data_IF_105060738667
#
_entry.id   IF_105060738667
#
_cell.length_a   1.000
_cell.length_b   1.000
_cell.length_c   1.000
_cell.angle_alpha   90.00
_cell.angle_beta   90.00
_cell.angle_gamma   90.00
#
_symmetry.space_group_name_H-M   'P 1'
#
loop_
_entity.id
_entity.type
_entity.pdbx_description
1 polymer ?
#
# COMPACT_ATOMS: atom_id res chain seq x y z
N UNK A 1 8.17 -15.94 50.23
CA UNK A 1 7.00 -15.85 50.94
C UNK A 1 6.90 -14.77 49.74
N UNK A 2 5.98 -14.04 48.98
CA UNK A 2 4.55 -14.80 48.52
C UNK A 2 4.03 -14.73 47.84
N UNK A 3 3.75 -15.97 46.84
CA UNK A 3 2.68 -16.49 46.11
C UNK A 3 1.98 -15.69 44.70
N UNK A 4 2.44 -16.82 43.48
CA UNK A 4 1.86 -16.84 42.97
C UNK A 4 0.84 -17.73 42.49
N UNK A 5 -0.50 -17.65 43.27
CA UNK A 5 -1.45 -19.00 43.08
C UNK A 5 -2.87 -18.04 43.43
N UNK A 6 -3.47 -18.13 41.85
CA UNK A 6 -4.73 -18.65 41.36
C UNK A 6 -5.33 -18.44 40.46
N UNK A 7 -5.16 -19.78 39.40
CA UNK A 7 -5.79 -19.67 37.74
C UNK A 7 -4.81 -20.88 37.33
N UNK A 8 -5.26 -21.85 38.05
CA UNK A 8 -4.58 -23.46 37.27
C UNK A 8 -5.40 -24.11 35.76
N UNK A 9 -4.53 -23.73 34.91
CA UNK A 9 -4.02 -24.59 33.65
C UNK A 9 -2.56 -24.55 33.48
N UNK A 10 -1.98 -25.82 33.89
CA UNK A 10 -0.64 -25.95 33.90
C UNK A 10 -0.43 -25.55 32.64
N UNK A 11 1.48 -24.80 32.67
CA UNK A 11 2.16 -24.12 31.60
C UNK A 11 3.58 -24.10 31.69
N UNK A 12 3.92 -25.60 32.42
CA UNK A 12 5.08 -25.41 33.16
C UNK A 12 6.61 -24.56 32.16
N UNK A 13 6.67 -23.45 32.55
CA UNK A 13 8.06 -23.00 31.37
C UNK A 13 9.66 -23.56 32.01
N UNK A 14 9.88 -23.79 30.75
CA UNK A 14 11.00 -24.47 31.43
C UNK A 14 12.20 -23.32 31.25
N UNK A 15 12.66 -23.94 32.54
CA UNK A 15 13.92 -22.69 32.45
C UNK A 15 15.08 -22.94 31.53
N UNK A 16 16.12 -21.95 30.92
CA UNK A 16 17.05 -22.44 30.64
C UNK A 16 18.36 -21.38 30.74
N UNK A 17 18.89 -22.54 30.86
CA UNK A 17 20.33 -21.98 31.81
C UNK A 17 21.37 -21.95 30.93
N UNK A 18 21.49 -22.88 29.83
CA UNK A 18 22.69 -22.80 28.47
C UNK A 18 22.49 -21.68 27.43
N UNK A 19 23.03 -20.55 27.31
CA UNK A 19 23.28 -19.58 26.49
C UNK A 19 22.95 -19.76 24.95
N UNK A 20 23.63 -21.20 24.65
CA UNK A 20 23.85 -21.38 23.24
C UNK A 20 22.36 -22.23 22.62
N UNK A 21 21.71 -22.86 23.75
CA UNK A 21 20.39 -23.54 23.41
C UNK A 21 19.31 -22.08 24.01
N UNK A 22 19.81 -21.16 24.36
CA UNK A 22 18.80 -20.05 24.79
C UNK A 22 18.86 -19.60 23.19
N UNK A 23 19.49 -19.19 22.21
CA UNK A 23 20.20 -18.83 21.55
C UNK A 23 19.48 -19.17 20.21
N UNK A 24 19.64 -20.64 19.88
CA UNK A 24 18.98 -21.81 19.22
C UNK A 24 17.42 -21.29 19.31
N UNK A 25 16.93 -21.49 20.06
CA UNK A 25 15.58 -21.12 20.64
C UNK A 25 14.86 -20.03 19.97
N UNK A 26 15.51 -18.86 20.21
CA UNK A 26 15.33 -17.46 19.65
C UNK A 26 15.47 -17.76 17.98
N UNK A 27 16.42 -18.24 17.61
CA UNK A 27 16.42 -18.29 15.92
C UNK A 27 15.64 -19.23 15.68
N UNK A 28 15.12 -20.54 16.15
CA UNK A 28 14.07 -21.20 15.38
C UNK A 28 12.80 -20.34 15.65
N UNK A 29 12.43 -19.94 16.41
CA UNK A 29 10.95 -19.01 16.73
C UNK A 29 11.28 -18.18 15.37
N UNK A 30 12.22 -17.31 15.53
CA UNK A 30 12.53 -15.52 15.01
C UNK A 30 12.48 -16.09 13.30
N UNK A 31 13.10 -16.97 12.59
CA UNK A 31 13.57 -17.27 11.52
C UNK A 31 13.38 -18.38 11.10
N UNK A 32 13.15 -19.49 12.13
CA UNK A 32 12.69 -21.49 11.30
C UNK A 32 11.80 -20.97 10.74
N UNK A 33 11.16 -22.57 10.04
CA UNK A 33 10.37 -22.90 9.20
C UNK A 33 9.30 -22.25 9.38
N UNK A 34 8.75 -21.90 10.31
CA UNK A 34 7.49 -21.31 10.95
C UNK A 34 8.15 -19.59 11.70
N UNK A 35 8.89 -19.13 11.65
CA UNK A 35 9.63 -17.82 11.75
C UNK A 35 8.46 -16.85 11.44
N UNK A 36 8.44 -15.40 12.15
CA UNK A 36 7.93 -14.59 11.02
C UNK A 36 8.34 -13.20 11.59
N UNK A 37 9.82 -13.32 11.70
CA UNK A 37 10.40 -11.69 12.18
C UNK A 37 10.18 -11.12 13.09
N UNK A 38 9.60 -11.72 13.85
CA UNK A 38 9.04 -10.76 14.83
C UNK A 38 9.96 -9.77 15.70
N UNK A 39 9.19 -8.68 16.12
CA UNK A 39 10.30 -7.65 16.59
C UNK A 39 10.66 -8.66 18.17
N UNK A 40 11.41 -7.68 18.52
CA UNK A 40 12.05 -8.60 19.88
C UNK A 40 11.24 -8.64 20.76
N UNK A 41 10.36 -7.44 21.00
CA UNK A 41 9.52 -7.69 22.59
C UNK A 41 8.19 -8.52 22.17
N UNK A 42 8.16 -8.89 20.99
CA UNK A 42 6.70 -10.39 20.16
C UNK A 42 7.41 -11.29 20.29
N UNK A 43 8.57 -11.43 20.00
CA UNK A 43 9.75 -12.53 20.45
C UNK A 43 9.91 -12.79 21.30
N UNK A 44 10.31 -12.43 22.64
CA UNK A 44 10.18 -12.58 24.09
C UNK A 44 8.71 -13.38 24.11
N UNK A 45 7.67 -12.39 24.18
CA UNK A 45 6.44 -12.83 24.28
C UNK A 45 5.91 -14.00 24.12
N UNK A 46 6.41 -14.79 22.35
CA UNK A 46 6.02 -15.63 22.07
C UNK A 46 7.01 -17.28 22.50
N UNK A 47 8.24 -16.60 22.99
CA UNK A 47 8.69 -17.86 23.57
C UNK A 47 8.49 -17.72 24.92
N UNK A 48 7.88 -17.49 25.42
CA UNK A 48 7.23 -17.13 26.78
C UNK A 48 5.89 -18.46 27.10
N UNK A 49 4.69 -18.06 25.80
CA UNK A 49 4.11 -18.50 25.16
C UNK A 49 4.21 -20.25 25.59
N UNK A 50 5.61 -20.43 23.74
CA UNK A 50 5.76 -22.02 23.92
C UNK A 50 6.62 -22.67 25.06
N UNK A 51 6.58 -22.09 26.27
CA UNK A 51 6.61 -22.52 27.47
C UNK A 51 8.35 -22.25 27.84
N UNK A 52 8.76 -21.40 27.15
CA UNK A 52 10.44 -21.81 27.68
C UNK A 52 10.68 -20.07 28.12
N UNK A 53 11.75 -19.89 29.37
CA UNK A 53 12.24 -19.04 30.46
C UNK A 53 13.55 -18.54 30.62
N UNK A 54 14.22 -17.69 30.49
CA UNK A 54 15.22 -17.34 30.84
C UNK A 54 15.46 -16.07 32.09
N UNK A 55 16.19 -15.08 32.22
CA UNK A 55 16.24 -13.90 33.05
C UNK A 55 16.46 -12.98 31.89
N UNK A 56 17.28 -13.16 31.07
CA UNK A 56 18.00 -12.39 29.83
C UNK A 56 16.89 -12.32 28.68
N UNK A 57 15.68 -12.94 28.60
CA UNK A 57 15.15 -13.02 27.89
C UNK A 57 14.56 -12.32 26.65
N UNK A 58 13.87 -11.38 27.42
CA UNK A 58 14.07 -9.85 26.17
C UNK A 58 15.09 -9.43 25.91
N UNK A 59 15.71 -9.15 26.53
CA UNK A 59 17.04 -8.39 26.23
C UNK A 59 17.75 -9.30 24.65
N UNK A 60 17.72 -10.68 25.30
CA UNK A 60 18.24 -11.37 24.27
C UNK A 60 17.16 -11.38 23.11
N UNK A 61 16.30 -11.17 22.86
CA UNK A 61 15.34 -11.27 21.90
C UNK A 61 14.93 -9.91 20.92
N UNK A 62 15.40 -8.81 21.35
CA UNK A 62 15.82 -7.37 20.76
C UNK A 62 17.52 -7.62 20.09
N UNK A 63 18.22 -8.30 20.91
CA UNK A 63 19.88 -8.73 20.20
C UNK A 63 18.92 -9.33 19.21
N UNK A 64 18.59 -10.52 18.96
CA UNK A 64 18.42 -11.34 17.98
C UNK A 64 17.57 -10.57 17.07
N UNK A 65 16.68 -9.93 16.92
CA UNK A 65 15.74 -9.53 15.92
C UNK A 65 16.52 -8.49 15.68
N UNK A 66 17.48 -7.34 16.28
CA UNK A 66 18.83 -6.56 15.83
C UNK A 66 19.45 -6.98 14.73
N UNK A 67 20.12 -8.00 15.23
CA UNK A 67 21.10 -8.67 14.08
C UNK A 67 20.75 -9.95 13.14
N UNK A 68 19.15 -9.72 13.21
CA UNK A 68 18.62 -9.82 11.75
C UNK A 68 18.57 -9.28 10.51
N UNK A 69 19.43 -9.96 10.12
CA UNK A 69 19.88 -8.87 8.91
C UNK A 69 18.86 -8.86 7.53
N UNK A 70 17.81 -9.84 7.47
CA UNK A 70 16.68 -9.60 6.44
C UNK A 70 15.53 -8.66 7.41
N UNK A 71 15.21 -8.33 9.27
CA UNK A 71 14.96 -7.42 9.48
C UNK A 71 15.63 -6.47 9.02
N UNK A 72 16.95 -5.69 9.16
CA UNK A 72 17.36 -4.70 9.17
C UNK A 72 17.41 -4.22 7.62
N UNK A 73 16.81 -4.75 6.85
CA UNK A 73 17.41 -4.32 5.24
C UNK A 73 15.58 -3.80 5.28
N UNK A 74 14.33 -4.41 5.74
CA UNK A 74 13.31 -4.23 5.71
C UNK A 74 12.79 -2.81 6.92
N UNK A 75 13.36 -2.89 8.18
CA UNK A 75 13.49 -1.80 8.68
C UNK A 75 13.65 -0.38 8.67
N UNK A 76 14.83 -0.09 7.50
CA UNK A 76 15.04 1.17 7.50
C UNK A 76 13.53 2.08 6.78
N UNK A 77 12.71 1.23 6.14
CA UNK A 77 11.67 1.89 5.06
C UNK A 77 10.50 2.25 6.73
N UNK A 78 10.56 1.23 7.39
CA UNK A 78 9.63 1.47 8.62
C UNK A 78 9.37 2.65 9.21
N UNK A 79 10.81 3.32 9.49
CA UNK A 79 11.43 4.51 9.84
C UNK A 79 11.58 5.61 8.95
N UNK A 80 10.63 5.69 7.95
CA UNK A 80 10.59 7.18 7.78
C UNK A 80 8.93 8.21 8.14
N UNK A 81 9.83 9.26 8.23
CA UNK A 81 8.50 10.13 8.57
C UNK A 81 7.43 9.42 7.55
N UNK A 82 6.31 9.45 8.16
CA UNK A 82 4.93 9.64 6.97
C UNK A 82 4.85 11.07 6.44
N UNK A 83 5.70 10.93 5.10
CA UNK A 83 5.35 12.49 4.21
C UNK A 83 3.72 12.29 4.34
N UNK A 84 3.70 13.43 4.46
CA UNK A 84 1.97 14.20 4.65
C UNK A 84 1.45 14.36 3.23
N UNK A 85 0.80 13.33 3.26
CA UNK A 85 0.07 12.24 2.41
C UNK A 85 -0.93 13.65 1.71
N UNK A 86 -0.91 15.13 1.19
CA UNK A 86 -2.03 15.73 0.91
C UNK A 86 -3.13 14.71 -0.15
N UNK A 87 -4.37 14.99 0.93
CA UNK A 87 -5.64 14.40 0.63
C UNK A 87 -5.55 15.22 -0.52
N UNK A 88 -5.87 14.95 -1.63
CA UNK A 88 -6.52 15.56 -3.20
C UNK A 88 -7.94 15.62 -2.58
N UNK A 89 -8.70 17.05 -2.11
CA UNK A 89 -9.81 16.93 -1.85
C UNK A 89 -10.45 17.80 -2.94
N UNK A 90 -11.75 17.64 -3.22
CA UNK A 90 -12.73 17.92 -4.52
C UNK A 90 -13.67 19.13 -3.59
N UNK A 91 -13.50 20.09 -4.43
CA UNK A 91 -14.35 21.07 -3.24
C UNK A 91 -16.20 20.70 -3.72
N UNK A 92 -16.60 20.31 -4.64
CA UNK A 92 -17.79 19.78 -5.21
C UNK A 92 -18.35 18.22 -6.21
N UNK A 93 -19.19 18.19 -6.25
CA UNK A 93 -19.70 16.55 -6.97
C UNK A 93 -19.36 16.98 -8.51
N UNK A 94 -18.13 16.46 -9.30
CA UNK A 94 -17.72 16.27 -10.23
C UNK A 94 -16.94 17.21 -11.03
N UNK A 95 -16.42 18.03 -9.95
CA UNK A 95 -15.02 19.15 -10.20
C UNK A 95 -13.64 18.34 -10.29
N UNK A 96 -13.68 17.16 -9.84
CA UNK A 96 -12.57 16.65 -10.20
C UNK A 96 -12.57 15.08 -10.10
N UNK A 97 -11.35 14.37 -11.41
CA UNK A 97 -11.70 12.87 -12.01
C UNK A 97 -10.66 12.72 -11.74
N UNK A 98 -10.74 10.61 -11.43
CA UNK A 98 -9.03 10.66 -11.10
C UNK A 98 -9.50 9.80 -12.80
N UNK A 99 -8.74 9.22 -13.54
CA UNK A 99 -8.76 8.35 -14.39
C UNK A 99 -7.45 7.54 -14.54
N UNK A 100 -8.03 6.42 -15.08
CA UNK A 100 -6.74 5.37 -14.35
C UNK A 100 -7.37 4.44 -15.88
N UNK A 101 -5.80 3.67 -16.39
CA UNK A 101 -6.08 2.58 -17.35
C UNK A 101 -5.88 0.94 -16.61
N UNK A 102 -6.81 -0.06 -16.58
CA UNK A 102 -6.40 -1.18 -16.20
C UNK A 102 -6.02 -2.35 -17.15
N UNK A 103 -5.04 -2.79 -17.41
CA UNK A 103 -4.73 -4.31 -17.60
C UNK A 103 -3.04 -4.09 -18.40
N UNK A 104 -2.73 -4.95 -18.79
CA UNK A 104 -3.74 -6.18 -19.99
C UNK A 104 -4.47 -7.59 -18.69
N UNK A 105 -5.61 -7.49 -18.80
CA UNK A 105 -6.75 -8.67 -18.17
C UNK A 105 -6.98 -10.02 -19.58
N UNK A 106 -7.47 -11.02 -19.07
CA UNK A 106 -8.29 -11.68 -19.67
C UNK A 106 -9.19 -11.45 -21.17
N UNK A 107 -9.15 -11.78 -21.67
CA UNK A 107 -9.65 -11.14 -23.02
C UNK A 107 -11.43 -11.49 -22.57
N UNK A 108 -11.91 -10.43 -22.82
CA UNK A 108 -13.48 -10.56 -22.59
C UNK A 108 -13.72 -10.33 -24.08
N UNK A 109 -15.22 -10.71 -24.08
CA UNK A 109 -16.25 -10.71 -25.11
C UNK A 109 -16.00 -9.55 -26.10
N UNK A 110 -15.59 -9.69 -26.86
CA UNK A 110 -15.61 -8.45 -28.15
C UNK A 110 -13.58 -8.34 -28.15
N UNK A 111 -12.78 -9.05 -27.54
CA UNK A 111 -11.72 -8.68 -27.68
C UNK A 111 -11.34 -7.19 -27.00
N UNK A 112 -11.44 -7.11 -25.86
CA UNK A 112 -11.02 -6.26 -24.42
C UNK A 112 -10.29 -6.92 -24.05
N UNK A 113 -9.49 -6.07 -23.58
CA UNK A 113 -8.16 -6.69 -22.88
C UNK A 113 -7.82 -5.68 -22.16
N UNK A 114 -8.55 -4.36 -22.08
CA UNK A 114 -8.00 -3.20 -20.66
C UNK A 114 -9.35 -2.63 -20.43
N UNK A 115 -9.39 -1.55 -19.63
CA UNK A 115 -10.65 -0.81 -19.49
C UNK A 115 -10.12 0.47 -18.97
N UNK A 116 -10.67 1.30 -19.35
CA UNK A 116 -10.75 3.07 -19.07
C UNK A 116 -11.21 3.12 -17.71
N UNK A 117 -11.07 3.70 -16.50
CA UNK A 117 -12.35 3.83 -15.63
C UNK A 117 -11.60 6.04 -14.80
N UNK A 118 -12.66 6.03 -14.37
CA UNK A 118 -12.77 7.42 -14.19
C UNK A 118 -13.80 7.01 -12.65
N UNK A 119 -12.93 8.16 -11.74
CA UNK A 119 -13.81 8.12 -10.28
C UNK A 119 -13.99 10.05 -10.31
N UNK A 120 -14.78 10.21 -9.87
CA UNK A 120 -15.12 11.38 -9.10
C UNK A 120 -14.83 11.52 -7.98
N UNK A 121 -13.46 12.23 -7.48
CA UNK A 121 -13.19 12.47 -6.10
C UNK A 121 -14.50 12.82 -4.88
N UNK A 122 -14.74 13.42 -5.17
CA UNK A 122 -16.21 13.77 -3.98
C UNK A 122 -17.29 12.73 -3.81
N UNK A 123 -18.21 12.36 -4.86
CA UNK A 123 -19.28 11.41 -4.47
C UNK A 123 -18.40 10.14 -4.51
N UNK A 124 -17.39 9.86 -5.02
CA UNK A 124 -16.68 8.45 -5.70
C UNK A 124 -17.23 7.64 -6.56
N UNK A 125 -18.41 8.52 -7.55
CA UNK A 125 -19.06 7.88 -8.56
C UNK A 125 -17.83 7.18 -9.80
N UNK A 126 -18.23 6.38 -10.00
CA UNK A 126 -17.32 5.47 -11.33
C UNK A 126 -18.22 5.29 -12.72
N UNK A 127 -17.23 5.45 -13.57
CA UNK A 127 -17.47 5.03 -15.19
C UNK A 127 -16.42 4.43 -15.37
N UNK A 128 -16.58 3.45 -16.23
CA UNK A 128 -15.72 2.20 -16.91
C UNK A 128 -16.23 2.25 -17.95
N UNK A 129 -15.61 2.51 -19.00
CA UNK A 129 -15.24 1.40 -20.72
C UNK A 129 -14.20 0.09 -20.80
N UNK A 130 -14.52 -1.05 -21.41
CA UNK A 130 -13.36 -1.96 -21.75
C UNK A 130 -12.76 -1.17 -23.35
N UNK A 131 -11.52 -1.33 -23.38
CA UNK A 131 -10.83 -1.17 -24.66
C UNK A 131 -10.11 -2.60 -25.17
N UNK A 132 -10.42 -2.37 -26.26
CA UNK A 132 -9.41 -3.77 -27.37
C UNK A 132 -7.67 -3.59 -27.04
N UNK A 133 -8.23 -2.00 -27.84
CA UNK A 133 -6.74 -1.14 -27.57
C UNK A 133 -6.38 0.32 -26.77
N UNK A 134 -5.59 0.60 -25.90
CA UNK A 134 -5.48 1.55 -25.34
C UNK A 134 -5.02 2.70 -26.62
N UNK A 135 -5.61 3.50 -27.03
CA UNK A 135 -5.30 4.83 -27.53
C UNK A 135 -5.55 6.30 -27.54
N UNK A 136 -4.98 6.94 -27.82
CA UNK A 136 -5.23 8.66 -26.89
C UNK A 136 -6.77 9.02 -27.88
N UNK A 137 -7.37 8.79 -28.65
CA UNK A 137 -8.76 8.55 -29.71
C UNK A 137 -9.75 8.03 -28.01
N UNK A 138 -9.43 6.61 -28.31
CA UNK A 138 -10.32 5.72 -27.59
C UNK A 138 -10.88 6.85 -25.50
N UNK A 139 -9.90 7.10 -25.10
CA UNK A 139 -9.38 7.99 -24.01
C UNK A 139 -10.11 9.45 -24.06
N UNK A 140 -9.93 10.18 -25.13
CA UNK A 140 -10.91 11.44 -25.16
C UNK A 140 -12.25 11.34 -25.79
N UNK A 141 -12.65 10.25 -26.19
CA UNK A 141 -13.57 9.79 -26.39
C UNK A 141 -14.84 9.12 -25.34
N UNK A 142 -13.79 8.11 -24.40
CA UNK A 142 -14.57 8.16 -22.81
C UNK A 142 -14.40 9.17 -22.15
N UNK A 143 -13.68 10.67 -21.97
CA UNK A 143 -13.73 11.65 -21.79
C UNK A 143 -14.82 12.06 -21.85
N UNK A 144 -14.89 12.58 -22.85
CA UNK A 144 -16.18 13.61 -23.72
C UNK A 144 -17.52 12.92 -23.40
N UNK A 145 -17.73 11.50 -23.64
CA UNK A 145 -19.13 10.81 -24.04
C UNK A 145 -19.33 10.33 -21.80
N UNK A 146 -18.71 10.13 -21.30
CA UNK A 146 -18.66 9.41 -19.45
C UNK A 146 -18.71 10.79 -18.90
N UNK A 147 -17.93 12.02 -19.33
CA UNK A 147 -17.81 12.66 -18.45
C UNK A 147 -18.66 14.21 -18.50
N UNK A 148 -17.72 14.70 -19.52
CA UNK A 148 -18.02 16.16 -19.92
C UNK A 148 -19.80 16.21 -20.77
N UNK A 149 -19.67 14.99 -21.15
CA UNK A 149 -21.77 15.32 -21.88
C UNK A 149 -22.92 15.03 -20.73
N UNK A 150 -22.09 14.40 -19.84
CA UNK A 150 -22.89 13.80 -18.46
C UNK A 150 -23.31 14.19 -17.67
N UNK A 151 -21.59 15.14 -17.58
CA UNK A 151 -21.40 15.94 -15.46
C UNK A 151 -21.17 16.91 -15.97
N UNK A 152 -20.99 17.61 -17.46
CA UNK A 152 -20.63 19.20 -17.49
C UNK A 152 -18.44 18.76 -17.87
N UNK A 153 -17.97 20.24 -17.35
CA UNK A 153 -16.61 20.12 -17.81
C UNK A 153 -16.20 20.21 -16.23
N UNK A 154 -15.06 19.16 -15.97
CA UNK A 154 -14.76 19.20 -14.74
C UNK A 154 -13.44 20.70 -15.00
N UNK A 155 -13.62 20.61 -13.19
CA UNK A 155 -12.14 21.50 -13.11
C UNK A 155 -10.93 20.95 -13.33
N UNK A 156 -10.68 19.59 -12.57
CA UNK A 156 -9.45 19.25 -12.76
C UNK A 156 -10.03 17.77 -13.34
N UNK A 157 -8.73 17.10 -14.19
CA UNK A 157 -8.76 15.72 -14.26
C UNK A 157 -6.86 15.51 -13.72
N UNK A 158 -7.12 14.09 -13.20
CA UNK A 158 -6.35 13.76 -12.89
C UNK A 158 -5.55 12.34 -13.06
N UNK A 159 -4.60 12.28 -14.39
CA UNK A 159 -4.18 10.87 -15.25
C UNK A 159 -3.13 10.45 -13.93
N UNK A 160 -2.80 9.21 -14.60
CA UNK A 160 -1.63 8.57 -13.62
C UNK A 160 -0.65 8.64 -15.14
N UNK A 161 0.54 8.58 -14.65
CA UNK A 161 1.60 8.94 -16.34
C UNK A 161 1.89 8.07 -17.41
N UNK A 162 0.69 7.43 -17.50
CA UNK A 162 0.98 6.88 -19.13
C UNK A 162 1.01 7.53 -20.21
N UNK A 163 2.01 7.03 -21.14
CA UNK A 163 1.56 7.66 -22.69
C UNK A 163 0.81 8.05 -23.22
N UNK A 164 -0.19 7.67 -22.35
CA UNK A 164 -1.98 7.84 -23.29
C UNK A 164 -2.68 8.63 -23.45
N UNK A 165 -2.12 9.15 -22.00
CA UNK A 165 -2.79 10.56 -21.06
C UNK A 165 -1.77 11.86 -21.57
N UNK A 166 -0.26 11.61 -22.08
CA UNK A 166 0.77 12.27 -22.20
C UNK A 166 0.59 12.72 -23.50
N UNK A 167 -0.62 12.45 -24.41
CA UNK A 167 -0.70 13.16 -25.67
C UNK A 167 -0.85 14.49 -26.24
N UNK A 168 -0.82 15.16 -26.87
CA UNK A 168 -0.87 16.36 -27.41
C UNK A 168 -2.12 16.40 -27.31
N UNK A 169 -2.85 15.60 -27.95
CA UNK A 169 -4.44 15.52 -28.11
C UNK A 169 -5.26 15.91 -27.12
N UNK A 170 -4.72 15.08 -25.64
CA UNK A 170 -5.70 15.14 -24.86
C UNK A 170 -5.32 16.39 -24.10
N UNK A 171 -4.02 17.12 -23.83
CA UNK A 171 -4.08 17.96 -23.68
C UNK A 171 -4.60 19.22 -23.96
N UNK A 172 -4.36 18.80 -25.37
CA UNK A 172 -5.55 20.06 -26.46
C UNK A 172 -6.95 19.93 -26.43
N UNK A 173 -7.38 18.67 -25.79
CA UNK A 173 -9.18 18.49 -25.51
C UNK A 173 -8.70 19.33 -23.90
N UNK A 174 -7.94 19.43 -22.76
CA UNK A 174 -8.02 20.08 -22.08
C UNK A 174 -8.08 21.59 -21.92
N UNK A 175 -7.02 21.77 -22.60
CA UNK A 175 -6.80 23.32 -23.14
C UNK A 175 -7.93 23.76 -23.60
N UNK A 176 -8.52 23.61 -24.51
CA UNK A 176 -9.85 23.34 -25.14
C UNK A 176 -11.20 23.96 -24.11
N UNK A 177 -11.60 23.41 -23.24
CA UNK A 177 -12.48 23.02 -22.03
C UNK A 177 -11.89 24.24 -20.79
N UNK A 178 -10.64 24.49 -20.66
CA UNK A 178 -10.06 24.92 -19.74
C UNK A 178 -9.88 23.94 -18.21
N UNK A 179 -9.68 22.65 -18.91
CA UNK A 179 -9.67 21.71 -17.31
C UNK A 179 -8.19 21.48 -16.86
N UNK A 180 -8.01 21.87 -15.80
CA UNK A 180 -6.38 21.29 -15.18
C UNK A 180 -6.15 20.09 -15.51
N UNK A 181 -5.01 19.73 -15.88
CA UNK A 181 -4.74 18.21 -16.22
C UNK A 181 -2.96 17.62 -15.41
N UNK A 182 -3.39 17.12 -14.59
CA UNK A 182 -2.29 16.77 -13.38
C UNK A 182 -1.98 15.52 -13.67
N UNK A 183 -0.62 15.08 -13.92
CA UNK A 183 -0.26 13.73 -14.06
C UNK A 183 0.41 13.79 -12.53
N UNK A 184 -0.19 12.21 -12.35
CA UNK A 184 0.74 11.41 -11.24
C UNK A 184 1.76 10.92 -11.21
N UNK A 185 2.48 11.22 -10.38
CA UNK A 185 3.96 11.28 -10.45
C UNK A 185 4.17 9.41 -10.19
N UNK A 186 4.91 8.85 -11.07
CA UNK A 186 5.50 7.50 -10.64
C UNK A 186 6.38 7.75 -9.72
N UNK A 187 6.11 7.65 -8.26
CA UNK A 187 6.19 7.51 -7.09
C UNK A 187 7.85 8.32 -6.51
N UNK A 188 7.41 9.93 -7.26
CA UNK A 188 8.34 10.96 -6.30
C UNK A 188 7.43 11.90 -5.77
N UNK A 189 7.47 12.28 -4.44
CA UNK A 189 6.54 13.26 -4.27
C UNK A 189 7.55 14.35 -4.23
N UNK A 190 7.54 15.17 -4.79
CA UNK A 190 7.50 16.70 -4.54
C UNK A 190 7.53 17.51 -5.42
N UNK A 191 7.06 18.77 -5.33
CA UNK A 191 6.88 20.09 -6.15
C UNK A 191 5.59 20.25 -6.85
N UNK A 192 4.54 20.58 -6.49
CA UNK A 192 3.26 21.72 -6.67
C UNK A 192 3.55 22.77 -6.08
N UNK A 193 3.54 23.78 -7.08
CA UNK A 193 3.73 24.78 -6.51
C UNK A 193 2.45 25.53 -5.72
N UNK A 194 2.69 26.39 -4.98
CA UNK A 194 2.11 27.06 -4.03
C UNK A 194 0.44 27.94 -4.19
#
# INVERSE_FOLDING_TARGET
MENCTRGDTRGHCRDVSDLKEAEGILRSIHSGNCGNHAGGASLAHKTLRQGFYWPTLFADSKRVAARCEACQKIANNIRQPPELLQSITSPWPFAMWGIDLIGPMPTATGGAKHAIVAVDYFTKWVEAEPLVHITEANTISFVKKNILYRFGIPNTIITDNGTQFDGRKFRELCDKYGINNYYASPAHPDEWPD
#
